data_IF_729087434875
#
_entry.id   IF_729087434875
#
_cell.length_a   1.000
_cell.length_b   1.000
_cell.length_c   1.000
_cell.angle_alpha   90.00
_cell.angle_beta   90.00
_cell.angle_gamma   90.00
#
_symmetry.space_group_name_H-M   'P 1'
#
loop_
_entity.id
_entity.type
_entity.pdbx_description
1 polymer ?
#
# COMPACT_ATOMS: atom_id res chain seq x y z
N UNK A 1 18.47 -29.85 -5.60
CA UNK A 1 17.45 -30.91 -5.70
C UNK A 1 17.63 -32.02 -6.64
N UNK A 2 17.44 -31.24 -8.14
CA UNK A 2 17.97 -32.56 -8.99
C UNK A 2 19.04 -32.21 -9.73
N UNK A 3 19.93 -31.27 -9.68
CA UNK A 3 21.03 -31.47 -9.70
C UNK A 3 22.30 -32.57 -8.77
N UNK A 4 21.67 -32.63 -7.28
CA UNK A 4 21.99 -33.16 -5.96
C UNK A 4 21.17 -34.80 -6.48
N UNK A 5 20.38 -35.54 -7.29
CA UNK A 5 20.38 -36.26 -7.63
C UNK A 5 20.82 -37.03 -8.56
N UNK A 6 20.58 -36.09 -9.27
CA UNK A 6 21.33 -36.36 -10.59
C UNK A 6 23.10 -36.94 -10.36
N UNK A 7 23.79 -36.11 -9.72
CA UNK A 7 25.16 -36.45 -8.75
C UNK A 7 25.40 -37.49 -7.88
N UNK A 8 24.49 -37.59 -7.34
CA UNK A 8 24.32 -38.63 -6.15
C UNK A 8 23.72 -39.90 -7.51
N UNK A 9 23.40 -40.01 -8.63
CA UNK A 9 23.03 -41.11 -9.52
C UNK A 9 24.20 -42.06 -9.53
N UNK A 10 23.95 -43.24 -8.92
CA UNK A 10 24.93 -44.34 -9.50
C UNK A 10 24.31 -45.93 -9.74
N UNK A 11 24.76 -46.55 -10.46
CA UNK A 11 24.74 -48.17 -10.60
C UNK A 11 23.12 -47.96 -11.44
N UNK A 12 23.30 -47.04 -12.72
CA UNK A 12 22.06 -46.70 -13.66
C UNK A 12 21.04 -45.94 -13.01
N UNK A 13 20.85 -45.26 -11.95
CA UNK A 13 19.82 -44.45 -11.38
C UNK A 13 19.49 -43.25 -12.41
N UNK A 14 18.47 -42.56 -12.31
CA UNK A 14 18.23 -41.44 -12.96
C UNK A 14 17.48 -40.72 -12.30
N UNK A 15 17.78 -39.23 -12.47
CA UNK A 15 16.19 -38.39 -11.42
C UNK A 15 15.41 -37.32 -12.93
N UNK A 16 14.46 -37.06 -13.08
CA UNK A 16 14.38 -36.08 -13.99
C UNK A 16 12.85 -35.12 -13.29
N UNK A 17 12.82 -34.11 -13.38
CA UNK A 17 11.47 -33.11 -13.01
C UNK A 17 10.41 -33.61 -14.17
N UNK A 18 9.54 -34.50 -13.17
CA UNK A 18 8.11 -34.26 -14.16
C UNK A 18 6.90 -33.51 -13.85
N UNK A 19 7.42 -32.08 -13.07
CA UNK A 19 6.92 -31.02 -12.89
C UNK A 19 7.51 -30.02 -11.84
N UNK A 20 8.19 -28.79 -11.88
CA UNK A 20 8.63 -28.14 -11.30
C UNK A 20 7.81 -26.47 -11.57
N UNK A 21 7.40 -25.97 -10.43
CA UNK A 21 6.58 -24.97 -10.57
C UNK A 21 7.37 -23.60 -8.93
N UNK A 22 6.96 -22.81 -9.15
CA UNK A 22 7.06 -21.70 -7.90
C UNK A 22 6.55 -20.38 -8.39
N UNK A 23 5.41 -20.34 -7.14
CA UNK A 23 4.31 -19.24 -7.20
C UNK A 23 4.96 -18.09 -6.20
N UNK A 24 5.79 -16.85 -6.89
CA UNK A 24 6.31 -16.23 -6.13
C UNK A 24 5.59 -15.64 -5.29
N UNK A 25 6.20 -15.35 -3.78
CA UNK A 25 5.26 -14.46 -2.86
C UNK A 25 5.05 -13.40 -3.02
N UNK A 26 3.82 -12.41 -2.39
CA UNK A 26 3.76 -11.07 -2.54
C UNK A 26 2.90 -10.64 -1.21
N UNK A 27 3.23 -8.99 -0.80
CA UNK A 27 2.39 -8.71 0.42
C UNK A 27 1.29 -9.32 0.57
N UNK A 28 0.58 -9.64 -0.43
CA UNK A 28 -0.86 -9.75 -0.28
C UNK A 28 -1.27 -11.06 -0.32
N UNK A 29 -0.46 -12.27 -0.66
CA UNK A 29 -0.51 -13.67 -1.06
C UNK A 29 0.81 -14.18 -1.05
N UNK A 30 0.11 -15.46 -0.33
CA UNK A 30 1.68 -16.43 0.30
C UNK A 30 1.84 -17.02 -0.89
N UNK A 31 3.30 -17.55 -1.65
CA UNK A 31 4.00 -18.12 -2.80
C UNK A 31 3.57 -19.61 -2.16
N UNK A 32 4.02 -20.02 -3.88
CA UNK A 32 4.03 -21.80 -3.42
C UNK A 32 4.91 -22.42 -4.54
N UNK A 33 5.75 -23.24 -3.93
CA UNK A 33 7.09 -24.05 -4.38
C UNK A 33 6.09 -25.86 -4.77
N UNK A 34 6.15 -25.70 -5.57
CA UNK A 34 5.60 -27.38 -5.67
C UNK A 34 6.12 -28.57 -6.78
N UNK A 35 6.63 -29.60 -6.72
CA UNK A 35 7.39 -30.50 -8.11
C UNK A 35 7.00 -31.53 -7.48
N UNK A 36 7.47 -32.57 -8.31
CA UNK A 36 7.17 -33.90 -8.60
C UNK A 36 8.46 -34.27 -9.72
N UNK A 37 9.07 -35.09 -8.43
CA UNK A 37 10.77 -35.51 -9.18
C UNK A 37 10.33 -37.52 -9.06
N UNK A 38 10.58 -37.63 -10.47
CA UNK A 38 10.72 -39.03 -10.74
C UNK A 38 12.19 -39.55 -10.78
N UNK A 39 12.58 -40.63 -9.83
CA UNK A 39 13.78 -41.39 -9.77
C UNK A 39 13.53 -42.63 -10.77
N UNK A 40 14.51 -42.89 -11.43
CA UNK A 40 14.54 -44.28 -12.21
C UNK A 40 15.63 -45.54 -12.06
N UNK A 41 15.56 -46.52 -11.30
CA UNK A 41 16.89 -47.34 -11.17
C UNK A 41 16.53 -48.59 -11.63
N UNK A 42 16.58 -49.11 -12.68
CA UNK A 42 16.39 -50.34 -13.02
C UNK A 42 14.87 -50.60 -14.29
N UNK A 43 14.71 -49.61 -14.37
CA UNK A 43 13.15 -49.56 -15.32
C UNK A 43 12.21 -49.51 -13.77
N UNK A 44 12.37 -49.57 -12.75
CA UNK A 44 11.49 -49.09 -11.45
C UNK A 44 11.76 -47.41 -11.52
N UNK A 45 10.74 -46.69 -11.03
CA UNK A 45 10.10 -45.88 -11.18
C UNK A 45 9.99 -45.27 -9.46
N UNK A 46 10.24 -44.11 -8.80
CA UNK A 46 9.57 -43.93 -7.41
C UNK A 46 9.59 -42.16 -7.87
N UNK A 47 8.22 -42.18 -7.92
CA UNK A 47 7.48 -40.35 -8.04
C UNK A 47 7.91 -39.69 -6.38
N UNK A 48 8.34 -38.58 -6.42
CA UNK A 48 8.35 -37.63 -5.25
C UNK A 48 7.60 -36.39 -5.44
N UNK A 49 6.65 -36.22 -4.53
CA UNK A 49 5.90 -34.68 -4.78
C UNK A 49 5.88 -34.36 -3.55
N UNK A 50 6.20 -33.03 -4.00
CA UNK A 50 6.35 -31.91 -2.80
C UNK A 50 5.52 -30.77 -2.75
N UNK A 51 4.69 -29.92 -2.06
CA UNK A 51 3.79 -29.07 -2.08
C UNK A 51 4.04 -28.11 -1.13
N UNK A 52 5.13 -26.85 -1.23
CA UNK A 52 5.64 -25.96 0.17
C UNK A 52 4.78 -24.66 -0.19
N UNK A 53 4.37 -24.12 1.12
CA UNK A 53 4.20 -22.84 0.73
C UNK A 53 5.04 -21.82 1.37
N UNK A 54 5.78 -21.11 0.47
CA UNK A 54 6.34 -20.09 0.78
C UNK A 54 5.40 -18.40 1.19
N UNK A 55 5.83 -18.46 2.73
CA UNK A 55 5.42 -17.24 3.37
C UNK A 55 5.10 -15.58 2.69
N UNK A 56 4.00 -15.27 3.01
CA UNK A 56 4.08 -13.31 2.64
C UNK A 56 5.40 -12.89 2.34
N UNK A 57 5.81 -12.07 1.77
CA UNK A 57 6.33 -10.90 1.71
C UNK A 57 6.00 -9.97 3.70
N UNK A 58 7.25 -9.41 3.82
CA UNK A 58 6.80 -9.30 4.90
C UNK A 58 6.50 -7.63 5.27
N UNK A 59 5.46 -7.26 5.93
CA UNK A 59 4.48 -6.15 6.03
C UNK A 59 5.63 -5.01 5.68
N UNK A 60 4.33 -4.19 4.59
CA UNK A 60 5.27 -2.68 4.07
C UNK A 60 5.41 -2.06 5.59
N UNK A 61 6.08 -1.39 6.00
CA UNK A 61 6.55 -0.69 6.98
C UNK A 61 5.32 0.54 6.88
N UNK A 62 5.02 1.56 8.03
CA UNK A 62 4.29 2.87 7.86
C UNK A 62 5.18 3.22 8.81
N UNK A 63 4.96 5.16 9.00
CA UNK A 63 5.46 5.50 10.18
C UNK A 63 5.11 5.66 11.20
N UNK A 64 6.34 5.73 12.30
CA UNK A 64 5.84 5.59 13.53
C UNK A 64 5.46 7.16 14.08
N UNK A 65 5.46 8.20 13.48
CA UNK A 65 5.66 9.43 13.64
C UNK A 65 3.86 9.89 13.96
N UNK A 66 3.30 9.25 13.56
CA UNK A 66 1.94 9.10 12.74
C UNK A 66 0.83 8.39 13.33
N UNK A 67 -0.37 8.53 14.11
CA UNK A 67 -0.91 7.43 14.79
C UNK A 67 -1.72 7.05 13.45
N UNK A 68 -1.16 6.26 12.98
CA UNK A 68 -1.65 5.10 11.56
C UNK A 68 -1.59 3.54 11.88
N UNK A 69 -2.50 2.78 11.02
CA UNK A 69 -2.53 1.57 11.27
C UNK A 69 -2.26 1.37 9.60
N UNK A 70 -2.65 -0.12 9.50
CA UNK A 70 -2.23 -1.39 8.46
C UNK A 70 -3.02 -1.04 7.33
N UNK A 71 -4.39 -0.90 7.76
CA UNK A 71 -5.70 -0.22 6.73
C UNK A 71 -5.78 0.80 6.85
N UNK A 72 -5.24 2.03 7.15
CA UNK A 72 -5.38 3.15 6.95
C UNK A 72 -4.40 3.19 6.20
N UNK A 73 -3.08 2.80 6.12
CA UNK A 73 -2.07 2.83 5.28
C UNK A 73 -2.40 2.26 3.66
N UNK A 74 -3.08 1.27 3.96
CA UNK A 74 -3.38 0.22 2.65
C UNK A 74 -4.17 1.24 2.18
N UNK A 75 -5.55 1.92 2.58
CA UNK A 75 -6.51 2.89 2.19
C UNK A 75 -5.50 3.90 1.15
N UNK A 76 -4.78 4.78 2.20
CA UNK A 76 -3.77 5.92 1.05
C UNK A 76 -2.82 5.62 0.05
N UNK A 77 -2.34 4.23 0.28
CA UNK A 77 -1.95 3.41 -0.89
C UNK A 77 -2.39 3.19 -2.29
N UNK A 78 -3.91 2.54 -2.14
CA UNK A 78 -5.18 2.22 -3.49
C UNK A 78 -5.75 3.63 -2.96
N UNK A 79 -5.68 4.55 -2.62
CA UNK A 79 -6.37 6.10 -3.21
C UNK A 79 -5.35 6.40 -4.56
N UNK A 80 -4.12 6.03 -3.96
CA UNK A 80 -2.95 6.74 -4.71
C UNK A 80 -3.00 5.92 -6.15
N UNK A 81 -3.36 4.98 -6.25
CA UNK A 81 -3.00 4.10 -7.42
C UNK A 81 -4.17 4.19 -8.06
N UNK A 82 -5.51 4.51 -7.60
CA UNK A 82 -6.52 5.11 -8.54
C UNK A 82 -6.46 6.73 -8.72
N UNK A 83 -5.92 7.64 -8.09
CA UNK A 83 -5.62 8.77 -8.29
C UNK A 83 -4.47 8.92 -9.51
N UNK A 84 -3.32 7.95 -9.26
CA UNK A 84 -2.19 7.99 -10.83
C UNK A 84 -3.06 7.70 -11.89
N UNK A 85 -3.67 6.22 -11.84
CA UNK A 85 -4.36 5.84 -13.32
C UNK A 85 -4.97 6.51 -13.70
N UNK A 86 -5.60 7.87 -12.71
CA UNK A 86 -6.84 9.06 -14.00
C UNK A 86 -5.97 10.03 -13.96
N UNK A 87 -4.44 9.99 -13.80
CA UNK A 87 -3.67 11.41 -14.11
C UNK A 87 -3.42 12.10 -12.59
N UNK A 88 -3.66 12.23 -11.57
CA UNK A 88 -3.52 12.58 -10.46
C UNK A 88 -2.80 12.43 -9.53
N UNK A 89 -1.67 13.52 -9.11
CA UNK A 89 -0.90 13.40 -7.86
C UNK A 89 -1.38 12.50 -6.91
N UNK A 90 0.05 11.63 -6.23
CA UNK A 90 -0.55 11.03 -5.11
C UNK A 90 -0.92 12.03 -3.72
N UNK A 91 -1.33 11.45 -2.94
CA UNK A 91 -1.94 12.37 -1.81
C UNK A 91 -0.54 11.84 -0.72
N UNK A 92 -0.11 12.44 0.42
CA UNK A 92 0.80 12.54 1.44
C UNK A 92 -0.44 12.16 2.90
N UNK A 93 0.10 11.77 3.96
CA UNK A 93 -0.25 11.68 5.33
C UNK A 93 0.28 12.64 6.10
N UNK A 94 -0.21 13.46 6.49
CA UNK A 94 -0.06 14.39 7.80
C UNK A 94 -0.58 13.90 9.01
N UNK A 95 0.42 14.25 10.10
CA UNK A 95 0.13 14.12 11.42
C UNK A 95 -1.28 14.37 11.99
N UNK A 96 -1.23 15.90 11.73
CA UNK A 96 -2.36 16.52 12.12
C UNK A 96 -3.60 16.21 11.42
N UNK A 97 -3.61 16.03 10.31
CA UNK A 97 -4.96 15.20 9.54
C UNK A 97 -4.91 14.13 10.02
N UNK A 98 -4.26 13.14 9.99
CA UNK A 98 -4.86 11.85 10.69
C UNK A 98 -5.33 11.92 12.29
N UNK A 99 -4.89 13.07 12.70
CA UNK A 99 -5.36 13.45 14.23
C UNK A 99 -6.90 13.73 14.21
N UNK A 100 -7.01 14.52 13.12
CA UNK A 100 -8.68 14.55 12.80
C UNK A 100 -9.48 13.41 12.69
N UNK A 101 -8.72 12.57 11.50
CA UNK A 101 -9.34 10.76 11.38
C UNK A 101 -9.59 10.78 12.50
N UNK A 102 -8.79 10.49 13.68
CA UNK A 102 -8.65 9.33 14.87
C UNK A 102 -9.83 9.83 15.29
N UNK A 103 -10.13 11.03 15.84
CA UNK A 103 -11.29 12.15 16.21
C UNK A 103 -12.98 11.67 15.95
N UNK A 104 -12.15 11.49 14.72
CA UNK A 104 -13.79 11.48 13.66
C UNK A 104 -13.77 9.44 13.22
N UNK A 105 -13.03 8.85 13.59
CA UNK A 105 -13.88 7.64 13.00
C UNK A 105 -14.87 6.86 13.75
N UNK A 106 -14.74 6.96 15.43
CA UNK A 106 -15.13 6.06 16.36
C UNK A 106 -16.74 7.38 16.18
N UNK A 107 -16.81 8.45 15.64
CA UNK A 107 -18.08 9.21 15.48
C UNK A 107 -19.15 8.34 14.64
N UNK A 108 -18.26 8.11 13.68
CA UNK A 108 -18.92 7.58 12.75
C UNK A 108 -19.81 5.94 12.97
N UNK A 109 -19.55 5.50 13.99
CA UNK A 109 -19.89 4.57 14.87
C UNK A 109 -21.24 4.93 15.46
N UNK A 110 -21.16 5.87 16.04
CA UNK A 110 -22.01 6.65 16.89
C UNK A 110 -23.42 7.18 15.85
N UNK A 111 -22.66 8.07 14.75
CA UNK A 111 -23.35 8.66 13.81
C UNK A 111 -23.28 8.36 12.39
N UNK A 112 -23.75 7.57 11.56
CA UNK A 112 -23.17 7.38 10.13
C UNK A 112 -23.39 8.62 9.27
N UNK A 113 -22.99 9.70 9.49
CA UNK A 113 -23.17 11.10 8.82
C UNK A 113 -22.24 11.96 8.56
N UNK A 114 -22.39 12.86 7.52
CA UNK A 114 -21.58 14.09 7.61
C UNK A 114 -21.39 14.65 8.69
N UNK A 115 -22.39 14.74 9.25
CA UNK A 115 -22.60 15.67 10.65
C UNK A 115 -22.40 15.06 11.94
N UNK A 116 -21.59 15.69 12.52
CA UNK A 116 -20.89 15.05 13.64
C UNK A 116 -22.18 14.79 14.72
N UNK A 117 -21.74 13.52 15.45
CA UNK A 117 -22.55 14.10 16.52
C UNK A 117 -22.84 14.76 18.13
N UNK A 118 -21.80 15.63 18.07
CA UNK A 118 -22.30 17.05 18.50
C UNK A 118 -22.85 17.97 17.45
N UNK A 119 -23.44 17.79 16.01
CA UNK A 119 -24.43 18.44 15.22
C UNK A 119 -23.67 19.49 14.87
N UNK A 120 -22.09 19.36 14.57
CA UNK A 120 -21.38 20.57 13.73
C UNK A 120 -21.11 19.05 12.11
N UNK A 121 -20.39 20.06 11.65
CA UNK A 121 -19.89 19.76 10.30
C UNK A 121 -18.88 18.90 10.62
N UNK A 122 -18.60 17.64 10.01
CA UNK A 122 -17.54 16.71 9.74
C UNK A 122 -16.11 17.64 9.94
N UNK A 123 -15.99 18.57 9.16
CA UNK A 123 -15.17 19.73 8.83
C UNK A 123 -14.37 20.13 9.76
N UNK A 124 -15.67 20.79 10.45
CA UNK A 124 -15.00 20.92 12.43
C UNK A 124 -14.13 19.78 13.26
N UNK A 125 -13.69 19.13 12.93
CA UNK A 125 -12.62 18.14 13.44
C UNK A 125 -11.25 18.82 12.88
N UNK A 126 -10.62 19.33 11.82
CA UNK A 126 -10.07 19.71 11.69
C UNK A 126 -9.17 20.77 12.22
N UNK A 127 -7.85 20.65 12.26
CA UNK A 127 -7.01 21.73 12.78
C UNK A 127 -7.26 23.07 12.24
N UNK A 128 -7.26 24.38 13.10
CA UNK A 128 -7.48 25.30 12.37
C UNK A 128 -6.77 26.20 11.16
N UNK A 129 -5.51 25.53 11.14
CA UNK A 129 -5.00 26.02 9.85
C UNK A 129 -5.19 25.18 8.77
N UNK A 130 -6.10 24.65 8.54
CA UNK A 130 -7.36 24.08 7.69
C UNK A 130 -8.38 24.73 7.15
N UNK A 131 -8.62 25.64 8.47
CA UNK A 131 -10.31 26.42 8.20
C UNK A 131 -10.16 26.92 6.57
N UNK A 132 -9.33 27.61 6.03
CA UNK A 132 -9.76 28.58 4.47
C UNK A 132 -9.41 27.19 3.40
N UNK A 133 -8.94 25.84 3.54
CA UNK A 133 -8.56 24.84 2.30
C UNK A 133 -9.92 24.08 2.57
N UNK A 134 -9.84 23.75 0.85
CA UNK A 134 -11.12 23.08 0.43
C UNK A 134 -10.68 21.72 1.08
N UNK A 135 -11.88 20.72 1.98
CA UNK A 135 -12.17 19.43 2.13
C UNK A 135 -13.17 18.69 1.60
N UNK A 136 -12.92 17.62 1.76
CA UNK A 136 -13.60 16.52 1.19
C UNK A 136 -13.77 15.66 2.44
N UNK A 137 -14.80 14.34 2.78
CA UNK A 137 -15.36 13.46 3.21
C UNK A 137 -15.86 12.26 2.34
N UNK A 138 -14.86 11.50 2.49
CA UNK A 138 -15.62 10.00 2.19
C UNK A 138 -16.27 8.89 3.09
N UNK A 139 -16.91 8.42 3.37
CA UNK A 139 -17.73 7.57 4.75
C UNK A 139 -17.58 6.18 4.17
N UNK A 140 -17.16 5.23 4.91
CA UNK A 140 -17.81 3.63 4.07
C UNK A 140 -18.10 2.79 5.49
N UNK A 141 -18.91 1.79 5.42
CA UNK A 141 -19.51 1.12 6.51
C UNK A 141 -19.76 -0.31 5.91
N UNK A 142 -19.60 -1.54 6.33
CA UNK A 142 -19.46 -2.53 6.33
C UNK A 142 -18.51 -3.73 4.97
N UNK A 143 -17.59 -2.83 4.88
CA UNK A 143 -16.83 -3.10 3.45
C UNK A 143 -15.76 -3.68 4.59
N UNK A 144 -15.42 -4.88 4.22
CA UNK A 144 -14.11 -5.57 5.39
C UNK A 144 -13.41 -5.58 4.84
N UNK A 145 -12.51 -4.84 3.59
CA UNK A 145 -11.21 -4.73 3.44
C UNK A 145 -10.98 -3.52 2.80
N UNK A 146 -9.64 -2.75 2.65
CA UNK A 146 -9.05 -1.72 2.37
C UNK A 146 -9.65 -1.85 0.94
N UNK A 147 -9.16 -2.79 -0.17
CA UNK A 147 -9.32 -2.82 -1.77
C UNK A 147 -10.92 -3.27 -1.80
N UNK A 148 -11.63 -3.60 -1.19
CA UNK A 148 -13.37 -3.52 -1.37
C UNK A 148 -14.02 -2.07 -1.19
N UNK A 149 -13.57 -1.29 0.31
CA UNK A 149 -13.59 -0.12 0.49
C UNK A 149 -13.17 0.92 -1.10
N UNK A 150 -12.06 0.88 -1.13
CA UNK A 150 -11.72 1.76 -2.48
C UNK A 150 -12.57 1.64 -3.38
N UNK A 151 -12.27 0.33 -3.91
CA UNK A 151 -13.49 0.29 -5.11
C UNK A 151 -14.53 0.52 -4.88
N UNK A 152 -15.48 0.40 -3.50
CA UNK A 152 -16.94 1.06 -3.43
C UNK A 152 -16.68 2.71 -3.90
N UNK A 153 -16.00 3.04 -2.68
CA UNK A 153 -16.01 4.59 -3.34
C UNK A 153 -15.69 4.74 -4.81
N UNK A 154 -14.87 4.15 -5.30
CA UNK A 154 -14.61 4.69 -6.85
C UNK A 154 -15.80 4.45 -7.70
N UNK A 155 -17.09 3.47 -7.51
CA UNK A 155 -18.05 3.12 -7.66
C UNK A 155 -19.00 4.52 -7.51
N UNK A 156 -18.96 5.10 -6.65
CA UNK A 156 -19.87 6.15 -5.96
C UNK A 156 -19.76 7.34 -6.77
N UNK A 157 -20.77 8.24 -7.15
CA UNK A 157 -19.81 9.47 -7.94
C UNK A 157 -19.53 10.25 -7.34
N UNK A 158 -20.16 10.73 -6.28
CA UNK A 158 -19.42 11.91 -5.07
C UNK A 158 -18.31 11.39 -4.42
N UNK A 159 -17.93 10.01 -3.87
CA UNK A 159 -17.21 9.82 -3.65
C UNK A 159 -15.95 9.59 -4.40
N UNK A 160 -15.77 9.25 -5.71
CA UNK A 160 -14.68 9.27 -6.31
C UNK A 160 -14.47 10.50 -6.99
N UNK A 161 -15.57 11.50 -7.20
CA UNK A 161 -15.09 13.19 -7.31
C UNK A 161 -13.99 13.45 -6.30
N UNK A 162 -13.98 13.25 -4.86
CA UNK A 162 -13.51 13.30 -4.07
C UNK A 162 -11.76 12.88 -4.05
N UNK A 163 -12.35 11.77 -4.58
CA UNK A 163 -10.67 11.14 -4.20
C UNK A 163 -9.62 11.14 -5.66
N UNK A 164 -10.38 12.24 -7.07
CA UNK A 164 -10.22 12.16 -8.25
C UNK A 164 -9.77 14.03 -7.93
N UNK A 165 -10.24 14.39 -6.89
CA UNK A 165 -10.17 15.94 -7.19
C UNK A 165 -8.40 16.36 -6.90
N UNK A 166 -7.96 17.13 -8.30
CA UNK A 166 -6.48 17.54 -8.04
C UNK A 166 -6.22 18.63 -7.51
N UNK A 167 -7.11 19.11 -7.03
CA UNK A 167 -6.30 20.19 -5.49
C UNK A 167 -6.02 19.53 -4.66
N UNK A 168 -6.36 18.56 -3.97
CA UNK A 168 -6.23 17.26 -2.67
C UNK A 168 -4.66 17.34 -3.06
N UNK A 169 -4.09 17.54 -1.89
CA UNK A 169 -2.18 17.12 -1.20
C UNK A 169 -2.63 16.34 -0.16
N UNK A 170 -3.30 16.48 1.00
CA UNK A 170 -3.25 15.48 2.12
C UNK A 170 -4.54 14.52 2.29
N UNK A 171 -4.49 13.29 2.85
CA UNK A 171 -5.24 12.72 3.16
C UNK A 171 -5.00 11.93 5.02
N UNK A 172 -6.22 11.70 5.34
CA UNK A 172 -6.30 11.27 6.68
C UNK A 172 -7.34 10.45 6.51
N UNK A 173 -6.73 9.08 6.93
CA UNK A 173 -8.29 7.85 7.39
C UNK A 173 -8.37 7.63 8.33
N UNK A 174 -9.70 7.25 8.80
CA UNK A 174 -10.14 6.57 10.00
C UNK A 174 -10.37 5.24 9.87
N UNK A 175 -9.77 4.46 10.41
CA UNK A 175 -10.63 2.54 10.38
C UNK A 175 -11.28 2.30 12.15
N UNK A 176 -11.88 2.16 11.84
CA UNK A 176 -12.75 1.48 13.36
C UNK A 176 -13.55 0.09 12.73
N UNK A 177 -13.82 -0.48 14.45
CA UNK A 177 -14.89 -1.63 14.21
C UNK A 177 -16.12 -1.29 15.08
N UNK A 178 -17.90 -1.38 15.09
CA UNK A 178 -18.45 -1.23 16.62
C UNK A 178 -18.32 -2.75 16.86
N UNK A 179 -18.90 -2.86 18.11
CA UNK A 179 -19.15 -4.52 19.11
C UNK A 179 -19.35 -5.40 18.49
N UNK A 180 -19.85 -5.24 16.55
CA UNK A 180 -20.45 -6.25 16.36
C UNK A 180 -19.17 -6.57 14.87
N UNK A 181 -18.26 -6.37 15.67
CA UNK A 181 -17.14 -5.92 14.28
C UNK A 181 -17.01 -5.63 12.84
N UNK A 182 -18.25 -4.63 12.44
CA UNK A 182 -18.77 -4.43 11.57
C UNK A 182 -17.51 -3.11 11.20
N UNK A 183 -16.80 -3.23 9.81
CA UNK A 183 -15.76 -1.68 9.66
C UNK A 183 -16.86 -0.55 9.16
N UNK A 184 -16.01 0.55 9.66
CA UNK A 184 -16.50 1.52 9.34
C UNK A 184 -15.05 2.31 8.90
N UNK A 185 -15.07 3.39 7.76
CA UNK A 185 -14.54 3.92 7.17
C UNK A 185 -14.53 5.29 6.89
N UNK A 186 -13.34 6.21 7.23
CA UNK A 186 -13.46 7.54 6.94
C UNK A 186 -12.05 7.94 6.27
N UNK A 187 -12.38 8.68 5.13
CA UNK A 187 -11.08 9.57 4.48
C UNK A 187 -11.54 11.02 4.39
N UNK A 188 -10.67 11.52 4.50
CA UNK A 188 -10.76 13.11 4.89
C UNK A 188 -9.65 13.78 4.13
N UNK A 189 -10.11 14.47 2.98
CA UNK A 189 -8.99 15.45 2.07
C UNK A 189 -8.89 16.94 2.42
N UNK A 190 -7.73 17.38 2.38
CA UNK A 190 -7.18 18.78 2.38
C UNK A 190 -6.34 19.41 0.90
N UNK A 191 -6.60 20.19 0.47
CA UNK A 191 -5.67 20.84 -0.72
C UNK A 191 -4.80 21.68 0.48
N UNK A 192 -3.48 21.87 -0.61
CA UNK A 192 -2.63 22.28 0.06
C UNK A 192 -1.90 22.80 -0.94
N UNK A 193 -1.66 24.29 -1.08
CA UNK A 193 -0.87 24.84 -2.19
C UNK A 193 0.63 24.61 -2.26
N UNK A 194 1.20 24.00 -1.06
CA UNK A 194 2.60 24.02 -0.34
C UNK A 194 3.44 23.16 -1.31
N UNK A 195 4.27 23.02 -2.01
CA UNK A 195 4.87 22.06 -3.47
C UNK A 195 5.79 21.20 -2.08
N UNK A 196 5.80 20.19 -2.07
CA UNK A 196 6.94 19.00 -1.70
C UNK A 196 8.46 19.71 -2.34
N UNK A 197 9.04 20.20 -1.19
CA UNK A 197 10.49 20.83 -1.90
C UNK A 197 11.68 19.64 -1.22
N UNK A 198 11.34 18.74 -0.73
CA UNK A 198 12.32 17.47 -0.16
C UNK A 198 11.50 16.24 0.30
N UNK A 199 11.84 14.74 -0.23
CA UNK A 199 11.80 13.72 -0.35
C UNK A 199 12.85 12.76 0.05
N UNK A 200 12.65 11.62 1.05
CA UNK A 200 13.45 10.99 1.61
C UNK A 200 13.10 9.25 1.51
N UNK A 201 13.56 8.46 1.63
CA UNK A 201 13.04 7.29 2.44
C UNK A 201 13.46 7.07 4.09
N UNK A 202 12.23 5.87 4.12
CA UNK A 202 12.61 6.11 5.82
C UNK A 202 13.85 5.40 6.27
N UNK A 203 14.70 4.86 5.10
CA UNK A 203 15.73 4.46 5.59
C UNK A 203 17.07 5.14 5.20
N UNK A 204 16.70 6.95 4.21
CA UNK A 204 17.55 7.49 3.52
C UNK A 204 18.29 6.66 2.55
N UNK A 205 17.74 5.84 2.24
CA UNK A 205 18.66 5.28 1.02
C UNK A 205 17.68 5.61 -0.14
N UNK A 206 18.38 5.59 -1.47
CA UNK A 206 17.82 5.85 -3.14
C UNK A 206 18.54 4.46 -3.79
N UNK A 207 18.79 3.41 -2.93
CA UNK A 207 19.37 2.45 -3.57
C UNK A 207 18.87 1.32 -2.55
N UNK A 208 17.88 -0.02 -3.37
CA UNK A 208 17.43 -1.04 -2.71
C UNK A 208 18.07 -2.32 -3.49
N UNK A 209 17.94 -3.58 -2.83
CA UNK A 209 18.42 -4.93 -3.02
C UNK A 209 17.85 -5.18 -4.05
N UNK A 210 15.87 -5.23 -4.12
CA UNK A 210 15.27 -5.45 -4.76
C UNK A 210 13.86 -4.44 -5.16
N UNK A 211 12.95 -4.89 -5.46
CA UNK A 211 11.44 -3.84 -5.88
C UNK A 211 10.88 -4.23 -4.15
N UNK A 212 10.93 -5.74 -3.91
CA UNK A 212 10.24 -5.70 -2.42
C UNK A 212 10.28 -4.92 -1.24
N UNK A 213 11.83 -5.29 -1.35
CA UNK A 213 12.49 -4.23 0.05
C UNK A 213 12.21 -2.88 -0.09
N UNK A 214 12.36 -2.24 -1.59
CA UNK A 214 11.92 -0.63 -2.09
C UNK A 214 10.63 -0.19 -1.53
N UNK A 215 10.02 -1.47 -2.26
CA UNK A 215 7.89 -1.28 -1.39
C UNK A 215 7.50 -1.52 -0.18
N UNK A 216 8.73 -2.28 0.63
CA UNK A 216 9.11 -2.10 2.42
C UNK A 216 8.75 -0.55 3.23
N UNK A 217 9.50 0.03 2.51
CA UNK A 217 9.50 1.64 2.96
C UNK A 217 8.75 2.69 2.41
N UNK A 218 8.99 3.72 2.92
CA UNK A 218 8.18 4.37 2.91
C UNK A 218 8.44 6.03 2.42
N UNK A 219 7.89 7.00 1.64
CA UNK A 219 8.62 8.39 1.72
C UNK A 219 8.29 8.85 2.54
N UNK A 220 9.38 10.15 2.88
CA UNK A 220 9.03 11.41 4.11
C UNK A 220 9.30 12.39 3.30
N UNK A 221 8.41 13.40 3.69
CA UNK A 221 7.99 13.88 2.27
C UNK A 221 7.79 15.38 3.62
N UNK A 222 8.94 16.77 2.83
CA UNK A 222 8.47 18.48 3.60
C UNK A 222 8.48 18.81 2.63
N UNK A 223 6.99 19.59 2.54
CA UNK A 223 6.70 20.77 2.00
C UNK A 223 7.33 22.26 2.32
N UNK A 224 7.07 23.14 1.52
CA UNK A 224 7.79 24.56 1.65
C UNK A 224 7.49 25.36 2.68
N UNK A 225 6.00 24.63 3.58
CA UNK A 225 5.95 25.47 5.02
C UNK A 225 6.80 24.73 5.87
N UNK A 226 7.21 23.41 5.63
CA UNK A 226 8.39 22.83 6.81
C UNK A 226 6.79 21.62 7.19
N UNK A 227 5.60 21.54 6.73
CA UNK A 227 4.44 20.28 6.90
C UNK A 227 5.48 18.98 6.50
N UNK A 228 5.71 17.91 7.58
CA UNK A 228 6.33 16.80 7.21
C UNK A 228 4.72 15.80 6.77
N UNK A 229 4.84 14.86 5.58
CA UNK A 229 4.12 14.05 5.62
C UNK A 229 4.44 12.57 5.09
N UNK A 230 3.48 11.99 4.58
CA UNK A 230 4.03 10.25 4.42
C UNK A 230 3.88 9.90 3.00
N UNK A 231 4.44 9.15 2.42
CA UNK A 231 3.53 8.06 1.51
C UNK A 231 4.20 6.45 1.31
N UNK A 232 3.15 5.75 1.16
CA UNK A 232 4.06 4.30 0.91
C UNK A 232 4.22 4.58 -0.63
N UNK A 233 5.83 3.72 -0.63
CA UNK A 233 6.69 3.24 -2.10
C UNK A 233 5.74 2.30 -2.64
N UNK A 234 5.28 2.61 -3.81
CA UNK A 234 4.35 1.82 -4.76
C UNK A 234 4.43 1.82 -6.30
N UNK A 235 5.24 0.91 -7.25
CA UNK A 235 5.99 1.03 -8.97
C UNK A 235 5.05 0.96 -9.41
N UNK A 236 3.36 1.33 -9.09
CA UNK A 236 2.59 1.08 -9.87
C UNK A 236 1.92 2.70 -9.82
N UNK A 237 2.67 3.52 -8.66
CA UNK A 237 2.32 5.47 -8.98
C UNK A 237 4.04 5.73 -9.27
N UNK A 238 4.54 4.95 -10.23
CA UNK A 238 5.70 5.14 -10.44
C UNK A 238 5.98 5.31 -11.96
N UNK A 239 6.83 6.05 -12.47
CA UNK A 239 7.90 5.84 -14.26
C UNK A 239 9.09 4.73 -13.60
N UNK A 240 8.93 3.45 -14.44
CA UNK A 240 9.96 2.57 -14.62
C UNK A 240 10.92 3.16 -15.78
N UNK A 241 11.90 2.96 -15.64
CA UNK A 241 13.48 3.12 -16.41
C UNK A 241 14.45 1.99 -16.34
N UNK A 242 14.66 0.89 -16.76
CA UNK A 242 15.43 -0.22 -16.27
C UNK A 242 15.41 -0.48 -14.47
N UNK A 243 16.18 -0.46 -13.85
CA UNK A 243 16.40 -0.57 -12.76
C UNK A 243 16.14 0.41 -11.65
N UNK A 244 15.62 1.98 -12.22
CA UNK A 244 14.83 3.08 -12.01
C UNK A 244 13.90 3.14 -11.85
N UNK A 245 13.46 3.86 -10.66
CA UNK A 245 11.83 4.05 -10.42
C UNK A 245 11.62 5.35 -9.85
N UNK A 246 10.96 5.97 -10.90
CA UNK A 246 11.00 7.59 -10.55
C UNK A 246 9.57 7.65 -9.77
N UNK A 247 9.52 8.78 -8.98
CA UNK A 247 8.49 9.10 -7.75
C UNK A 247 7.68 9.95 -8.66
N UNK A 248 7.01 9.60 -9.90
CA UNK A 248 6.26 11.00 -10.81
C UNK A 248 4.87 11.26 -10.37
N UNK A 249 4.16 10.76 -9.33
CA UNK A 249 3.12 10.83 -8.71
C UNK A 249 3.26 11.49 -7.59
N UNK A 250 4.46 12.30 -6.74
CA UNK A 250 4.57 12.94 -5.99
C UNK A 250 4.52 14.60 -6.46
N UNK A 251 3.70 15.52 -6.06
CA UNK A 251 3.66 16.91 -5.91
C UNK A 251 4.65 17.34 -5.53
N UNK A 252 6.50 16.84 -6.29
CA UNK A 252 7.32 17.71 -6.06
C UNK A 252 7.96 18.49 -7.88
N UNK A 253 8.57 19.40 -7.70
CA UNK A 253 9.24 19.46 -9.09
C UNK A 253 10.53 18.84 -9.39
N UNK A 254 11.01 18.16 -8.00
CA UNK A 254 11.81 17.77 -8.47
C UNK A 254 12.36 16.02 -8.01
N UNK A 255 11.31 15.31 -8.60
CA UNK A 255 10.90 13.67 -8.41
C UNK A 255 12.12 12.85 -7.71
N UNK A 256 11.93 12.50 -6.76
CA UNK A 256 13.10 11.31 -6.08
C UNK A 256 12.79 10.15 -7.68
N UNK A 257 14.58 9.41 -7.26
CA UNK A 257 14.65 8.56 -8.23
C UNK A 257 14.89 7.07 -7.21
N UNK A 258 14.61 6.11 -7.13
CA UNK A 258 15.52 4.84 -6.58
C UNK A 258 15.50 3.83 -7.56
N UNK A 259 16.88 3.08 -7.48
CA UNK A 259 17.10 2.17 -7.99
C UNK A 259 17.38 0.71 -7.35
N UNK A 260 17.13 -0.47 -7.75
CA UNK A 260 16.99 -1.60 -7.38
C UNK A 260 18.51 -2.65 -8.09
N UNK A 261 18.92 -3.03 -7.35
CA UNK A 261 20.50 -4.28 -7.75
C UNK A 261 19.99 -5.15 -8.68
N UNK A 262 18.94 -5.66 -8.08
CA UNK A 262 18.24 -6.61 -8.81
C UNK A 262 16.62 -6.40 -9.46
N UNK A 263 16.29 -7.37 -10.43
CA UNK A 263 14.93 -7.45 -10.53
C UNK A 263 14.34 -8.30 -10.29
#
# INVERSE_FOLDING_TARGET
MLNTALAAATHGSSAEWKSFSVKKATFDAAGKLSGELIITLNGESLSLKFSNTIPKLAARKMPSEISVNKQEWEILRLTNIERYNNGQKILTMTGTLQDSANIREPEVITKFSHTRPNGKSCFSVFDSKYKHLRKAENLGRYLNTPAETVKAWMKSKGHRANILTAAHDYLGVGYTKDSLRRSYWVQMFVDDAASIVSVTTSTGSTTFANVDEMQREYFICKDSNGMVSYAPIDITTMTKKGKTYTATGLRTKNPIVLKVKSN
#
